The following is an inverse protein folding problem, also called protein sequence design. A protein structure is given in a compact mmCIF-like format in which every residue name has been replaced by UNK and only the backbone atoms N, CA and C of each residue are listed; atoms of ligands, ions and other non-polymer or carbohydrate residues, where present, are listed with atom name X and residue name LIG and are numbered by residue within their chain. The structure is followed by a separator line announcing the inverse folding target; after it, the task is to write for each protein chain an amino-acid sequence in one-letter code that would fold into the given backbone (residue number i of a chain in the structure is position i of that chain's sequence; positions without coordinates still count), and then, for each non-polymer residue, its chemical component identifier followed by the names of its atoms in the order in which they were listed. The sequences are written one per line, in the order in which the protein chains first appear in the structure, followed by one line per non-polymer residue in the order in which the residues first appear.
data_IF_199400704507
#
_entry.id   IF_199400704507
#
_cell.length_a   1.000
_cell.length_b   1.000
_cell.length_c   1.000
_cell.angle_alpha   90.00
_cell.angle_beta   90.00
_cell.angle_gamma   90.00
#
_symmetry.space_group_name_H-M   'P 1'
#
loop_
_entity.id
_entity.type
_entity.pdbx_description
1 polymer ?
#
# COMPACT_ATOMS: atom_id res chain seq x y z
N UNK A 1 5.81 32.48 22.68
CA UNK A 1 5.85 31.13 22.22
C UNK A 1 4.68 30.41 22.78
N UNK A 2 3.57 30.08 21.94
CA UNK A 2 2.68 29.34 22.44
C UNK A 2 2.94 27.69 22.81
N UNK A 3 2.72 27.47 24.01
CA UNK A 3 2.91 25.69 24.53
C UNK A 3 1.51 25.34 23.59
N UNK A 4 1.55 24.48 22.93
CA UNK A 4 0.40 23.43 22.32
C UNK A 4 -0.24 22.96 23.40
N UNK A 5 -1.76 23.29 23.22
CA UNK A 5 -2.39 22.30 24.32
C UNK A 5 -2.54 20.97 24.69
N UNK A 6 -2.46 20.16 25.40
CA UNK A 6 -2.52 18.71 25.73
C UNK A 6 -3.64 18.24 24.86
N UNK A 7 -2.66 17.28 23.91
CA UNK A 7 -3.61 16.67 22.76
C UNK A 7 -4.62 15.81 23.45
N UNK A 8 -4.59 15.02 25.00
CA UNK A 8 -5.43 14.14 25.07
C UNK A 8 -5.87 14.50 26.97
N UNK A 9 -7.07 14.39 27.11
CA UNK A 9 -7.70 14.73 28.70
C UNK A 9 -7.27 13.49 29.80
N UNK A 10 -7.23 13.82 31.08
CA UNK A 10 -6.63 13.07 31.93
C UNK A 10 -8.33 11.86 31.75
N UNK A 11 -7.91 11.06 32.02
CA UNK A 11 -8.55 9.24 31.37
C UNK A 11 -7.71 8.66 30.16
N UNK A 12 -6.61 9.22 29.95
CA UNK A 12 -5.91 8.75 28.51
C UNK A 12 -5.73 7.25 29.23
N UNK A 13 -6.54 5.93 27.60
CA UNK A 13 -5.93 4.66 28.41
C UNK A 13 -4.89 4.51 27.32
N UNK A 14 -3.87 3.53 27.42
CA UNK A 14 -2.89 2.91 26.97
C UNK A 14 -3.53 2.60 25.60
N UNK A 15 -4.68 2.36 24.96
CA UNK A 15 -4.69 2.08 23.71
C UNK A 15 -4.99 3.72 23.03
N UNK A 16 -5.77 4.85 23.40
CA UNK A 16 -5.55 6.24 23.00
C UNK A 16 -4.23 6.43 22.67
N UNK A 17 -3.22 6.09 23.98
CA UNK A 17 -1.88 6.91 23.76
C UNK A 17 -1.28 5.78 22.46
N UNK A 18 -1.11 4.41 22.45
CA UNK A 18 -1.14 3.44 21.52
C UNK A 18 -0.98 4.09 20.06
N UNK A 19 -2.78 4.41 19.57
CA UNK A 19 -3.35 5.13 18.51
C UNK A 19 -2.77 6.54 17.70
N UNK A 20 -2.46 6.69 19.19
CA UNK A 20 -1.94 8.44 18.71
C UNK A 20 -0.38 8.56 18.80
N UNK A 21 0.12 7.97 19.30
CA UNK A 21 1.30 7.61 18.59
C UNK A 21 1.83 6.70 17.42
N UNK A 22 0.72 6.01 17.17
CA UNK A 22 1.11 4.92 15.83
C UNK A 22 1.25 5.94 14.87
N UNK A 23 -0.27 6.86 14.81
CA UNK A 23 -0.38 7.53 14.03
C UNK A 23 0.34 8.56 13.61
N UNK A 24 1.40 8.94 14.67
CA UNK A 24 2.22 10.42 14.59
C UNK A 24 3.73 9.38 13.68
N UNK A 25 3.71 7.65 14.04
CA UNK A 25 4.89 7.35 13.50
C UNK A 25 4.60 7.19 11.83
N UNK A 26 3.19 6.53 11.49
CA UNK A 26 3.23 6.13 10.14
C UNK A 26 2.78 7.83 9.38
N UNK A 27 2.57 8.80 10.06
CA UNK A 27 2.39 9.85 9.17
C UNK A 27 3.37 10.50 9.02
N UNK A 28 4.46 9.95 10.15
CA UNK A 28 5.93 10.30 9.85
C UNK A 28 6.55 12.20 10.55
N UNK A 29 5.38 12.34 11.32
CA UNK A 29 5.86 13.21 12.93
C UNK A 29 6.72 12.95 13.08
N UNK A 30 6.93 11.70 13.57
CA UNK A 30 7.88 10.70 14.04
C UNK A 30 8.68 10.57 12.56
N UNK A 31 9.89 11.19 12.17
CA UNK A 31 10.46 10.66 11.22
C UNK A 31 11.37 9.18 11.68
N UNK A 32 11.42 8.43 10.59
CA UNK A 32 12.64 6.76 10.29
C UNK A 32 13.69 7.30 11.53
N UNK A 33 14.45 6.46 12.38
CA UNK A 33 15.65 6.58 12.72
C UNK A 33 15.28 7.42 14.39
N UNK A 34 14.08 8.51 14.40
CA UNK A 34 14.03 9.36 15.62
C UNK A 34 13.92 8.90 16.71
N UNK A 35 14.32 9.00 17.74
CA UNK A 35 14.59 8.41 19.06
C UNK A 35 13.25 9.16 19.90
N UNK A 36 12.87 7.80 20.35
CA UNK A 36 11.34 7.77 21.16
C UNK A 36 11.94 8.22 22.61
N UNK A 37 11.96 9.76 23.10
CA UNK A 37 12.31 9.91 24.63
C UNK A 37 11.20 9.81 25.45
N UNK A 38 11.00 9.06 26.22
CA UNK A 38 9.93 8.88 27.19
C UNK A 38 9.72 9.88 28.08
N UNK A 39 10.62 10.74 28.49
CA UNK A 39 10.33 11.85 29.47
C UNK A 39 9.94 13.09 28.17
N UNK A 40 10.12 13.37 27.28
CA UNK A 40 9.76 14.16 25.88
C UNK A 40 8.15 14.30 25.95
N UNK A 41 7.88 12.70 25.53
CA UNK A 41 6.69 12.00 25.06
C UNK A 41 5.65 12.38 26.51
N UNK A 42 6.12 11.95 27.68
CA UNK A 42 5.21 11.95 28.66
C UNK A 42 4.95 13.46 28.94
N UNK A 43 5.40 13.90 29.01
CA UNK A 43 5.24 15.79 28.74
C UNK A 43 4.23 16.54 27.73
N UNK A 44 4.73 15.70 26.48
CA UNK A 44 3.68 15.88 25.33
C UNK A 44 2.59 15.64 25.24
N UNK A 45 2.46 14.16 25.51
CA UNK A 45 0.74 13.77 25.50
C UNK A 45 0.19 14.06 27.21
N UNK A 46 0.64 14.45 28.15
CA UNK A 46 0.66 14.91 29.58
C UNK A 46 -0.05 13.36 29.90
N UNK A 47 1.21 12.82 30.11
CA UNK A 47 0.62 11.43 30.65
C UNK A 47 1.65 10.88 31.53
N UNK A 48 1.28 9.89 32.70
CA UNK A 48 2.31 9.21 33.42
C UNK A 48 3.12 8.38 32.52
N UNK A 49 4.59 7.81 32.97
CA UNK A 49 5.26 6.90 32.50
C UNK A 49 4.76 5.80 31.86
N UNK A 50 4.16 5.25 32.53
CA UNK A 50 4.04 3.41 32.72
C UNK A 50 2.77 3.24 31.54
N UNK A 51 1.65 4.21 31.24
CA UNK A 51 1.23 3.77 30.28
C UNK A 51 1.68 4.16 29.07
N UNK A 52 2.76 5.14 29.07
CA UNK A 52 3.72 5.49 27.79
C UNK A 52 4.40 4.34 27.28
N UNK A 53 5.02 3.97 28.43
CA UNK A 53 6.11 2.62 28.57
C UNK A 53 5.18 1.60 27.42
N UNK A 54 4.11 1.47 28.54
CA UNK A 54 3.29 0.10 27.79
C UNK A 54 2.68 0.20 26.41
N UNK A 55 1.93 1.51 25.68
CA UNK A 55 2.38 1.69 24.77
C UNK A 55 3.23 1.96 24.20
N UNK A 56 4.00 2.46 24.01
CA UNK A 56 5.75 2.05 23.30
C UNK A 56 6.13 0.53 23.10
N UNK A 57 6.12 0.10 24.31
CA UNK A 57 5.92 -1.67 23.97
C UNK A 57 5.03 -2.44 22.75
N UNK A 58 3.97 -1.50 22.99
CA UNK A 58 2.65 -2.34 22.08
C UNK A 58 3.51 -1.48 20.40
N UNK A 59 3.85 -0.32 20.16
CA UNK A 59 4.32 0.00 19.02
C UNK A 59 5.51 -0.58 18.63
N UNK A 60 6.50 -1.30 19.80
CA UNK A 60 7.74 -1.90 19.06
C UNK A 60 7.06 -3.66 18.59
N UNK A 61 6.25 -3.79 19.60
CA UNK A 61 5.56 -5.45 19.12
C UNK A 61 4.67 -5.57 17.60
N UNK A 62 4.34 -3.86 17.10
CA UNK A 62 3.68 -3.55 15.89
C UNK A 62 5.04 -3.40 14.63
N UNK A 63 5.83 -3.89 15.49
CA UNK A 63 7.40 -3.49 14.13
C UNK A 63 7.73 -1.98 14.01
N UNK A 64 6.90 -0.99 14.69
CA UNK A 64 6.69 0.69 14.27
C UNK A 64 8.19 0.99 14.77
N UNK A 65 8.58 0.67 16.26
CA UNK A 65 9.52 1.14 16.58
C UNK A 65 10.60 0.06 17.16
N UNK A 66 12.23 0.57 17.78
CA UNK A 66 13.27 -0.79 17.60
C UNK A 66 13.56 -0.23 18.93
N UNK A 67 14.07 -1.43 20.01
CA UNK A 67 14.67 -1.16 20.94
C UNK A 67 16.26 -0.80 20.42
N UNK A 68 17.02 -0.33 20.93
CA UNK A 68 18.42 -0.63 21.17
C UNK A 68 19.10 -0.38 22.50
N UNK A 69 19.98 -1.40 22.41
CA UNK A 69 20.95 -1.52 23.49
C UNK A 69 21.55 -0.30 23.35
N UNK A 70 21.65 0.43 24.87
CA UNK A 70 22.24 1.99 25.17
C UNK A 70 22.03 3.00 24.50
N UNK A 71 21.01 2.90 23.54
CA UNK A 71 20.21 4.16 22.95
C UNK A 71 19.07 4.18 23.29
N UNK A 72 18.34 3.41 23.63
CA UNK A 72 16.83 3.40 24.12
C UNK A 72 15.85 2.93 22.72
N UNK A 73 14.55 3.43 22.27
CA UNK A 73 13.51 3.09 21.47
C UNK A 73 13.66 4.33 20.52
N UNK A 74 13.57 3.87 19.02
CA UNK A 74 13.09 4.45 17.92
C UNK A 74 12.62 3.79 16.83
N UNK A 75 11.85 4.56 16.24
CA UNK A 75 11.38 4.37 14.72
C UNK A 75 11.68 3.76 13.91
N UNK A 76 11.25 2.91 13.46
CA UNK A 76 12.02 2.02 12.82
C UNK A 76 12.84 1.95 11.38
N UNK A 77 13.27 1.99 10.42
CA UNK A 77 13.72 2.44 9.59
C UNK A 77 12.73 1.90 8.65
N UNK A 78 12.57 2.67 7.15
CA UNK A 78 12.03 2.09 6.22
C UNK A 78 12.76 1.50 4.80
N UNK A 79 12.33 0.76 4.95
CA UNK A 79 13.32 -0.24 3.77
C UNK A 79 12.70 -0.65 2.42
N UNK A 80 13.35 -0.53 1.01
CA UNK A 80 12.57 -0.82 -0.26
C UNK A 80 12.11 -2.27 -0.09
N UNK A 81 13.26 -2.97 -0.29
CA UNK A 81 13.11 -4.29 -0.02
C UNK A 81 11.86 -4.79 0.49
N UNK A 82 11.71 -3.92 2.02
CA UNK A 82 10.29 -4.71 3.04
C UNK A 82 9.29 -4.45 2.02
N UNK A 83 9.46 -2.94 1.26
CA UNK A 83 7.91 -2.50 0.39
C UNK A 83 7.41 -3.76 -0.67
N UNK A 84 8.53 -3.95 -0.73
CA UNK A 84 8.27 -4.71 -2.36
C UNK A 84 8.26 -6.35 -1.83
N UNK A 85 8.22 -6.76 -0.83
CA UNK A 85 7.77 -8.16 0.07
C UNK A 85 6.61 -7.97 0.51
N UNK A 86 5.92 -6.96 1.13
CA UNK A 86 4.86 -6.66 1.10
C UNK A 86 3.85 -6.53 -0.19
N UNK A 87 4.04 -6.33 -1.57
CA UNK A 87 3.72 -6.21 -2.66
C UNK A 87 3.53 -7.73 -2.92
N UNK A 88 4.51 -8.37 -2.61
CA UNK A 88 4.79 -9.57 -3.04
C UNK A 88 3.58 -11.00 -2.22
N UNK A 89 3.62 -10.49 -0.91
CA UNK A 89 2.80 -10.93 -0.33
C UNK A 89 1.12 -10.44 -0.67
N UNK A 90 0.87 -8.99 -1.11
CA UNK A 90 -0.39 -9.07 -1.53
C UNK A 90 -0.89 -9.99 -2.53
N UNK A 91 -0.21 -9.69 -3.66
CA UNK A 91 -0.09 -10.72 -4.88
C UNK A 91 -0.39 -12.00 -4.92
N UNK A 92 -0.07 -12.56 -3.71
CA UNK A 92 -0.32 -13.86 -3.36
C UNK A 92 -1.40 -14.20 -2.53
N UNK A 93 -2.11 -13.14 -2.18
CA UNK A 93 -3.56 -13.37 -1.09
C UNK A 93 -4.54 -12.34 -2.32
N UNK A 94 -4.40 -11.48 -2.32
CA UNK A 94 -5.39 -10.52 -2.83
C UNK A 94 -6.43 -10.88 -4.08
N UNK A 95 -5.77 -11.20 -5.57
CA UNK A 95 -6.23 -11.34 -6.63
C UNK A 95 -7.30 -12.88 -6.49
N UNK A 96 -6.41 -13.71 -5.86
CA UNK A 96 -7.63 -15.15 -5.71
C UNK A 96 -8.54 -14.63 -4.67
N UNK A 97 -8.29 -14.19 -3.69
CA UNK A 97 -9.05 -13.48 -2.95
C UNK A 97 -10.43 -12.75 -3.24
N UNK A 98 -9.92 -12.09 -3.89
CA UNK A 98 -11.45 -10.96 -4.41
C UNK A 98 -12.08 -12.02 -5.66
N UNK A 99 -10.74 -12.91 -6.55
CA UNK A 99 -11.78 -13.55 -7.68
C UNK A 99 -12.61 -15.03 -7.12
N UNK A 100 -12.72 -15.37 -5.41
CA UNK A 100 -13.14 -15.83 -5.00
C UNK A 100 -14.07 -15.32 -3.92
N UNK A 101 -14.32 -13.64 -4.24
CA UNK A 101 -15.66 -13.08 -3.51
C UNK A 101 -16.21 -12.54 -4.03
N UNK A 102 -16.14 -12.80 -5.89
CA UNK A 102 -16.47 -11.64 -6.81
C UNK A 102 -18.05 -11.61 -6.38
N UNK A 103 -18.64 -12.62 -6.37
CA UNK A 103 -20.39 -12.52 -6.60
C UNK A 103 -21.01 -12.00 -5.06
N UNK A 104 -19.86 -11.51 -4.14
CA UNK A 104 -20.69 -11.38 -2.74
C UNK A 104 -20.64 -9.90 -2.79
N UNK A 105 -19.57 -9.04 -3.88
CA UNK A 105 -19.70 -7.25 -4.05
C UNK A 105 -21.52 -7.09 -3.88
N UNK A 106 -21.65 -6.21 -3.91
CA UNK A 106 -22.94 -5.23 -3.46
C UNK A 106 -23.60 -3.89 -4.58
N UNK A 107 -24.38 -3.43 -4.91
CA UNK A 107 -24.03 -2.00 -5.53
C UNK A 107 -23.86 -1.24 -4.20
N UNK A 108 -24.09 -1.40 -3.26
CA UNK A 108 -23.57 0.19 -2.11
C UNK A 108 -22.11 -0.31 -2.34
N UNK A 109 -21.58 -2.13 -2.37
CA UNK A 109 -19.81 -1.42 -2.18
C UNK A 109 -19.31 -0.73 -3.69
N UNK A 110 -19.76 -0.72 -4.97
CA UNK A 110 -19.39 -0.63 -5.96
C UNK A 110 -20.08 1.21 -5.84
N UNK A 111 -21.09 1.71 -5.45
CA UNK A 111 -21.31 3.04 -4.99
C UNK A 111 -20.03 3.59 -4.13
N UNK A 112 -19.62 2.99 -3.22
CA UNK A 112 -18.58 3.17 -2.20
C UNK A 112 -17.38 3.41 -3.11
N UNK A 113 -16.89 2.72 -3.89
CA UNK A 113 -15.63 2.70 -4.47
C UNK A 113 -15.89 3.88 -5.72
N UNK A 114 -17.01 3.79 -6.18
CA UNK A 114 -16.82 4.98 -7.26
C UNK A 114 -16.50 6.46 -6.50
N UNK A 115 -17.20 6.53 -5.70
CA UNK A 115 -17.26 8.05 -4.64
C UNK A 115 -15.54 8.14 -4.13
N UNK A 116 -14.97 7.09 -3.99
CA UNK A 116 -13.55 7.45 -3.58
C UNK A 116 -12.79 7.62 -4.73
N UNK A 117 -13.19 7.08 -5.94
CA UNK A 117 -12.16 7.49 -7.19
C UNK A 117 -13.01 8.86 -7.60
N UNK A 118 -14.03 9.34 -7.57
CA UNK A 118 -14.24 11.17 -8.05
C UNK A 118 -13.12 11.86 -7.26
N UNK A 119 -13.41 11.32 -5.27
CA UNK A 119 -13.05 12.05 -4.43
C UNK A 119 -11.08 12.46 -4.78
N UNK A 120 -10.38 10.78 -5.11
CA UNK A 120 -9.30 10.40 -6.08
C UNK A 120 -9.05 11.41 -6.85
N UNK A 121 -10.09 11.62 -7.70
CA UNK A 121 -10.00 12.67 -8.75
C UNK A 121 -9.75 14.54 -8.39
N UNK A 122 -10.38 14.52 -7.49
CA UNK A 122 -11.06 15.89 -7.11
C UNK A 122 -9.45 16.43 -6.33
N UNK A 123 -9.09 15.04 -5.32
CA UNK A 123 -8.31 15.47 -4.36
C UNK A 123 -6.89 15.06 -5.44
N UNK A 124 -6.29 15.20 -6.43
CA UNK A 124 -5.38 15.05 -7.56
C UNK A 124 -4.10 16.17 -6.38
N UNK A 125 -3.23 15.97 -6.69
CA UNK A 125 -1.93 16.61 -5.89
C UNK A 125 -1.93 17.17 -4.42
N UNK A 126 -2.99 16.81 -3.61
CA UNK A 126 -3.09 16.58 -1.86
C UNK A 126 -3.06 15.49 -1.47
N UNK A 127 -1.41 15.24 -1.61
CA UNK A 127 -1.16 13.97 -1.17
C UNK A 127 -1.90 13.46 -0.18
N UNK A 128 -2.03 13.93 1.19
CA UNK A 128 -3.48 13.65 1.90
C UNK A 128 -4.48 12.82 1.94
N UNK A 129 -4.89 13.85 1.23
CA UNK A 129 -6.76 13.53 0.79
C UNK A 129 -7.00 12.31 -0.10
N UNK A 130 -5.99 12.74 -1.15
CA UNK A 130 -5.80 11.63 -2.30
C UNK A 130 -5.18 9.93 -1.55
N UNK A 131 -4.46 10.39 -0.80
CA UNK A 131 -4.51 8.82 0.24
C UNK A 131 -5.23 8.45 1.02
N UNK A 132 -6.08 9.11 1.77
CA UNK A 132 -7.14 9.02 2.45
C UNK A 132 -8.34 8.29 1.71
N UNK A 133 -8.80 8.80 0.49
CA UNK A 133 -9.46 8.89 -0.97
C UNK A 133 -9.56 7.36 -1.18
N UNK A 134 -7.93 6.84 -1.98
CA UNK A 134 -7.47 6.01 -2.18
C UNK A 134 -7.58 4.52 -1.13
N UNK A 135 -7.45 4.32 0.06
CA UNK A 135 -7.53 3.75 1.36
C UNK A 135 -8.82 3.34 1.28
N UNK A 136 -9.90 4.21 1.11
CA UNK A 136 -11.12 4.07 0.81
C UNK A 136 -11.89 2.89 -0.06
N UNK A 137 -11.19 3.43 -1.33
CA UNK A 137 -11.36 3.12 -2.39
C UNK A 137 -10.97 0.87 -2.05
N UNK A 138 -9.51 0.88 -1.11
CA UNK A 138 -9.64 -0.88 -1.86
C UNK A 138 -9.88 -0.92 -0.33
N UNK A 139 -10.56 -0.17 0.72
CA UNK A 139 -10.85 -0.87 2.42
C UNK A 139 -12.27 -1.56 1.30
N UNK A 140 -13.11 -0.88 0.79
CA UNK A 140 -13.79 -2.02 0.35
C UNK A 140 -14.01 -3.26 0.23
N UNK A 141 -12.94 -3.78 -0.91
CA UNK A 141 -13.10 -5.02 -1.13
C UNK A 141 -12.27 -6.21 -0.03
N UNK A 142 -11.13 -5.00 0.69
CA UNK A 142 -10.39 -5.56 1.75
C UNK A 142 -11.65 -5.62 3.15
N UNK A 143 -12.55 -5.18 3.05
CA UNK A 143 -13.32 -5.30 4.16
C UNK A 143 -14.50 -6.59 3.66
N UNK A 144 -14.35 -7.29 2.79
CA UNK A 144 -15.07 -8.81 2.42
C UNK A 144 -14.29 -9.89 2.89
N UNK A 145 -12.65 -9.37 2.91
CA UNK A 145 -11.65 -10.55 2.91
C UNK A 145 -12.11 -11.28 4.31
N UNK A 146 -11.72 -12.60 4.48
CA UNK A 146 -11.74 -13.64 5.78
C UNK A 146 -10.53 -13.04 6.63
N UNK A 147 -11.09 -12.44 8.11
CA UNK A 147 -10.39 -11.87 9.06
C UNK A 147 -8.87 -11.95 9.20
N UNK A 148 -8.30 -13.25 9.22
CA UNK A 148 -6.90 -13.23 9.06
C UNK A 148 -6.28 -12.90 8.07
N UNK A 149 -6.64 -12.46 7.24
CA UNK A 149 -6.26 -12.48 5.28
C UNK A 149 -6.43 -10.47 5.96
N UNK A 150 -7.46 -10.27 5.97
CA UNK A 150 -7.79 -8.67 5.98
C UNK A 150 -6.79 -7.98 7.19
N UNK A 151 -6.45 -8.67 8.26
CA UNK A 151 -5.80 -8.22 9.05
C UNK A 151 -3.80 -8.31 8.95
N UNK A 152 -3.86 -9.61 7.77
CA UNK A 152 -2.16 -9.73 7.15
C UNK A 152 -1.87 -8.67 6.46
N UNK A 153 -3.25 -8.52 5.61
CA UNK A 153 -3.18 -7.03 4.62
C UNK A 153 -2.82 -5.60 5.03
N UNK A 154 -3.98 -5.42 6.00
CA UNK A 154 -4.12 -3.97 6.61
C UNK A 154 -2.26 -4.14 7.55
N UNK A 155 -1.49 -4.66 8.00
CA UNK A 155 -0.19 -4.90 8.62
C UNK A 155 0.87 -4.62 7.17
N UNK A 156 0.45 -5.01 6.45
CA UNK A 156 1.39 -4.88 4.89
C UNK A 156 0.94 -3.33 4.64
N UNK A 157 -0.26 -2.84 4.52
CA UNK A 157 -0.57 -1.54 4.27
C UNK A 157 0.09 -0.46 4.92
N UNK A 158 0.14 -0.52 6.22
CA UNK A 158 1.45 0.18 7.43
C UNK A 158 2.53 0.52 6.55
N UNK A 159 3.56 -0.37 6.15
CA UNK A 159 4.37 -0.74 5.81
C UNK A 159 4.63 0.52 4.55
N UNK A 160 4.49 -0.05 4.18
CA UNK A 160 3.59 0.67 2.36
C UNK A 160 2.99 2.27 2.72
N UNK A 161 2.66 2.56 3.84
CA UNK A 161 2.29 3.51 3.94
C UNK A 161 3.15 4.26 4.50
N UNK A 162 4.15 3.84 5.23
CA UNK A 162 5.35 4.35 5.91
C UNK A 162 6.25 4.74 4.85
N UNK A 163 6.54 3.78 4.19
CA UNK A 163 7.22 4.04 2.30
C UNK A 163 6.75 5.75 1.92
N UNK A 164 5.76 5.49 1.48
CA UNK A 164 5.24 6.58 0.79
C UNK A 164 5.07 7.93 1.24
N UNK A 165 5.08 8.10 2.76
CA UNK A 165 5.48 9.09 3.33
C UNK A 165 6.57 9.71 3.51
N UNK A 166 7.45 8.48 3.70
CA UNK A 166 9.16 9.01 3.71
C UNK A 166 9.91 9.14 2.33
N UNK A 167 9.70 8.62 0.88
CA UNK A 167 10.00 8.73 -0.22
C UNK A 167 9.20 9.63 -0.83
N UNK A 168 7.83 9.58 -1.07
CA UNK A 168 6.79 10.49 -1.93
C UNK A 168 6.41 11.72 -1.04
N UNK A 169 6.89 12.65 -0.08
CA UNK A 169 6.78 13.85 0.23
C UNK A 169 6.56 14.53 -0.68
N UNK A 170 6.39 14.86 -2.02
CA UNK A 170 6.24 15.26 -3.50
C UNK A 170 5.17 14.57 -4.11
N UNK A 171 4.11 15.36 -4.76
CA UNK A 171 3.32 15.22 -5.46
C UNK A 171 3.48 14.76 -6.80
N UNK A 172 3.76 13.12 -6.78
CA UNK A 172 3.55 12.69 -7.94
C UNK A 172 2.72 11.46 -8.04
N UNK A 173 1.24 11.67 -8.30
CA UNK A 173 0.06 10.74 -8.64
C UNK A 173 0.02 10.89 -10.29
N UNK A 174 1.01 9.54 -10.52
CA UNK A 174 0.61 9.42 -11.76
C UNK A 174 -0.64 9.17 -13.04
N UNK A 175 -1.18 10.40 -13.72
CA UNK A 175 -2.70 9.79 -14.17
C UNK A 175 -2.99 9.09 -14.51
N UNK A 176 -2.09 8.07 -14.72
CA UNK A 176 -2.36 6.52 -15.02
C UNK A 176 -2.78 5.55 -13.96
N UNK A 177 -2.21 5.71 -12.47
CA UNK A 177 -2.69 4.73 -11.18
C UNK A 177 -3.95 4.87 -11.02
N UNK A 178 -4.93 6.19 -11.38
CA UNK A 178 -6.41 6.32 -11.39
C UNK A 178 -7.11 5.53 -12.21
N UNK A 179 -6.55 6.10 -13.32
CA UNK A 179 -7.11 4.87 -14.79
C UNK A 179 -7.24 2.98 -14.55
N UNK A 180 -5.78 2.79 -13.68
CA UNK A 180 -5.76 0.90 -13.01
C UNK A 180 -7.14 1.12 -12.28
N UNK A 181 -7.38 1.85 -11.03
CA UNK A 181 -8.45 1.60 -10.46
C UNK A 181 -9.20 1.45 -10.69
N UNK A 182 -10.19 2.60 -11.89
CA UNK A 182 -11.21 2.64 -12.63
C UNK A 182 -11.51 1.11 -13.48
N UNK A 183 -10.70 0.88 -13.67
CA UNK A 183 -10.51 -0.87 -14.62
C UNK A 183 -11.28 -1.81 -13.45
N UNK A 184 -10.33 -1.83 -12.10
CA UNK A 184 -10.67 -2.79 -11.13
C UNK A 184 -11.96 -2.69 -11.09
N UNK A 185 -12.44 -1.63 -10.48
CA UNK A 185 -14.13 -1.24 -10.06
C UNK A 185 -14.54 -1.59 -11.28
N UNK A 186 -14.12 -1.53 -12.63
CA UNK A 186 -15.26 -2.01 -13.81
C UNK A 186 -15.02 -3.48 -13.58
N UNK A 187 -14.14 -3.97 -13.59
CA UNK A 187 -13.83 -5.77 -13.63
C UNK A 187 -14.91 -5.73 -12.46
N UNK A 188 -14.80 -5.62 -10.94
CA UNK A 188 -15.87 -5.86 -10.11
C UNK A 188 -17.49 -5.79 -10.60
N UNK A 189 -17.71 -5.09 -11.13
CA UNK A 189 -18.74 -4.48 -11.28
C UNK A 189 -19.35 -5.55 -12.65
N UNK A 190 -18.60 -6.07 -13.46
CA UNK A 190 -18.89 -6.71 -14.33
C UNK A 190 -19.02 -8.36 -14.05
N UNK A 191 -19.05 -8.77 -12.85
CA UNK A 191 -18.56 -10.53 -11.92
C UNK A 191 -17.87 -10.82 -12.92
N UNK A 192 -16.41 -10.42 -13.78
CA UNK A 192 -15.79 -11.41 -14.18
C UNK A 192 -14.64 -11.40 -13.15
N UNK A 193 -14.80 -12.73 -12.70
CA UNK A 193 -13.49 -13.14 -11.70
C UNK A 193 -12.62 -13.26 -11.64
N UNK A 194 -12.11 -14.07 -13.24
CA UNK A 194 -10.72 -13.85 -14.21
C UNK A 194 -10.06 -12.37 -14.62
N UNK A 195 -11.78 -11.08 -15.31
CA UNK A 195 -10.49 -9.67 -15.09
C UNK A 195 -10.35 -9.35 -13.83
N UNK A 196 -10.80 -9.23 -12.75
CA UNK A 196 -11.05 -9.16 -11.85
C UNK A 196 -9.54 -9.59 -11.34
N UNK A 197 -9.29 -10.49 -11.19
CA UNK A 197 -7.54 -11.61 -10.68
C UNK A 197 -6.94 -10.73 -11.28
N UNK A 198 -6.72 -10.38 -12.81
CA UNK A 198 -5.27 -9.95 -13.61
C UNK A 198 -5.42 -8.73 -13.71
N UNK A 199 -6.78 -7.70 -13.57
CA UNK A 199 -6.86 -5.93 -13.23
C UNK A 199 -6.07 -6.11 -12.06
N UNK A 200 -6.13 -6.53 -11.44
CA UNK A 200 -5.54 -6.78 -9.46
C UNK A 200 -4.04 -7.31 -9.63
N UNK A 201 -3.96 -8.06 -10.34
CA UNK A 201 -2.32 -7.85 -10.68
C UNK A 201 -1.39 -7.14 -11.36
N UNK A 202 -1.77 -6.92 -12.11
CA UNK A 202 -1.26 -5.62 -13.03
C UNK A 202 -1.48 -4.20 -11.93
N UNK A 203 -2.22 -4.27 -11.49
CA UNK A 203 -2.38 -2.96 -10.16
C UNK A 203 -1.31 -3.34 -9.04
N UNK A 204 -1.24 -4.32 -8.83
CA UNK A 204 -0.47 -4.36 -7.76
C UNK A 204 0.89 -4.34 -8.09
N UNK A 205 1.29 -4.93 -9.26
CA UNK A 205 3.19 -5.18 -9.44
C UNK A 205 3.21 -3.54 -9.98
N UNK A 206 1.90 -2.92 -10.81
CA UNK A 206 2.41 -1.42 -11.53
C UNK A 206 2.67 -0.99 -9.98
N UNK A 207 2.06 -0.79 -9.26
CA UNK A 207 2.12 -0.02 -7.83
C UNK A 207 3.49 -0.58 -6.99
N UNK A 208 3.76 -1.46 -6.79
CA UNK A 208 5.35 -2.04 -6.19
C UNK A 208 6.39 -1.68 -7.03
N UNK A 209 6.21 -1.22 -8.40
CA UNK A 209 7.53 -1.15 -9.53
C UNK A 209 7.44 0.14 -9.31
N UNK A 210 6.55 1.32 -9.29
CA UNK A 210 6.49 2.44 -8.96
C UNK A 210 6.83 3.08 -7.62
N UNK A 211 6.05 2.45 -6.84
CA UNK A 211 6.60 2.97 -5.25
C UNK A 211 8.11 2.69 -4.76
N UNK A 212 8.64 1.63 -5.24
CA UNK A 212 9.98 0.96 -5.11
C UNK A 212 10.89 1.71 -6.21
N UNK A 213 11.19 2.27 -7.03
CA UNK A 213 11.95 2.67 -8.22
C UNK A 213 11.73 4.15 -7.73
N UNK A 214 10.58 4.83 -7.89
CA UNK A 214 10.83 6.33 -7.34
C UNK A 214 11.43 6.22 -6.13
N UNK A 215 11.44 5.63 -4.80
CA UNK A 215 12.45 5.87 -3.77
C UNK A 215 13.97 5.27 -4.11
N UNK A 216 14.27 4.28 -4.77
CA UNK A 216 15.75 3.61 -5.27
C UNK A 216 15.33 3.43 -6.91
N UNK A 217 15.96 3.96 -8.01
CA UNK A 217 15.64 3.78 -9.46
C UNK A 217 16.51 2.50 -9.67
N UNK A 218 17.47 2.51 -8.86
CA UNK A 218 18.60 1.45 -8.91
C UNK A 218 18.39 0.12 -8.50
N UNK A 219 17.25 0.23 -7.62
CA UNK A 219 16.82 -1.24 -6.71
C UNK A 219 16.76 -2.41 -7.69
N UNK A 220 17.07 -3.81 -7.03
CA UNK A 220 17.30 -4.81 -7.81
C UNK A 220 15.70 -5.21 -6.82
N UNK A 221 14.87 -6.13 -7.44
CA UNK A 221 13.54 -6.80 -7.36
C UNK A 221 14.52 -8.64 -7.27
N UNK A 222 13.89 -9.20 -5.80
CA UNK A 222 13.58 -10.05 -5.48
C UNK A 222 12.61 -11.33 -5.15
N UNK A 223 11.92 -10.41 -4.35
CA UNK A 223 10.96 -11.12 -3.69
C UNK A 223 9.58 -11.14 -4.47
N UNK A 224 9.40 -10.13 -5.31
CA UNK A 224 7.98 -9.70 -5.97
C UNK A 224 8.40 -10.36 -7.10
N UNK A 225 9.76 -10.51 -8.44
CA UNK A 225 9.75 -11.32 -9.07
C UNK A 225 10.05 -13.08 -8.56
N UNK A 226 9.69 -13.67 -7.54
CA UNK A 226 9.81 -14.69 -7.42
C UNK A 226 8.42 -14.91 -7.28
N UNK A 227 7.57 -13.84 -6.19
CA UNK A 227 6.02 -14.07 -6.47
C UNK A 227 5.26 -14.09 -7.69
N UNK A 228 5.28 -13.24 -8.29
CA UNK A 228 5.37 -12.99 -9.91
C UNK A 228 5.62 -14.31 -11.18
N UNK A 229 6.82 -14.93 -10.76
CA UNK A 229 6.92 -16.10 -11.55
C UNK A 229 6.35 -17.75 -11.39
N UNK A 230 5.90 -17.74 -10.04
CA UNK A 230 5.10 -18.78 -8.60
C UNK A 230 3.37 -18.37 -9.53
N UNK A 231 3.25 -17.56 -10.01
CA UNK A 231 1.57 -16.95 -10.16
C UNK A 231 1.86 -17.71 -12.34
N UNK A 232 2.73 -17.99 -12.47
CA UNK A 232 3.45 -17.23 -14.43
C UNK A 232 2.94 -16.65 -14.54
N UNK A 233 3.21 -15.48 -14.19
CA UNK A 233 3.51 -13.31 -14.54
C UNK A 233 4.87 -13.47 -14.82
N UNK A 234 4.99 -12.74 -15.92
CA UNK A 234 6.09 -12.40 -16.29
C UNK A 234 6.07 -11.23 -16.58
N UNK A 235 7.72 -10.27 -16.01
CA UNK A 235 7.64 -8.77 -16.07
C UNK A 235 8.81 -8.82 -17.09
N UNK A 236 9.27 -7.68 -17.92
CA UNK A 236 10.48 -7.83 -18.44
C UNK A 236 11.58 -7.10 -17.11
N UNK A 237 12.39 -7.77 -17.29
CA UNK A 237 13.73 -7.53 -16.37
C UNK A 237 15.00 -8.26 -16.82
N UNK A 238 16.25 -7.84 -16.56
CA UNK A 238 17.57 -8.74 -16.56
C UNK A 238 17.78 -9.54 -15.42
N UNK A 239 19.02 -10.13 -15.59
CA UNK A 239 19.18 -10.82 -14.99
C UNK A 239 19.24 -10.82 -13.09
N UNK A 240 19.56 -10.22 -13.02
CA UNK A 240 20.20 -9.83 -11.88
C UNK A 240 18.99 -8.65 -10.73
N UNK A 241 17.99 -8.68 -11.87
CA UNK A 241 16.80 -8.43 -11.20
C UNK A 241 16.43 -6.86 -11.23
N UNK A 242 17.16 -6.56 -11.98
CA UNK A 242 16.45 -4.96 -12.24
C UNK A 242 15.71 -4.64 -13.56
N UNK A 243 14.78 -3.81 -13.16
CA UNK A 243 13.45 -3.44 -14.22
C UNK A 243 14.02 -2.01 -14.57
N UNK A 244 13.49 -2.16 -15.87
CA UNK A 244 13.75 -1.05 -16.75
C UNK A 244 11.98 -0.32 -16.61
N UNK A 245 11.31 0.72 -16.80
CA UNK A 245 10.31 1.19 -16.95
C UNK A 245 9.89 2.05 -18.19
N UNK A 246 8.94 1.49 -18.93
CA UNK A 246 7.81 0.45 -18.28
C UNK A 246 8.43 -0.70 -19.20
N UNK A 247 7.52 -1.70 -17.98
CA UNK A 247 8.35 -2.93 -18.40
C UNK A 247 7.18 -3.60 -19.30
N UNK A 248 7.39 -4.95 -19.96
CA UNK A 248 6.57 -5.36 -20.13
C UNK A 248 5.74 -6.38 -19.26
N UNK A 249 4.76 -6.62 -19.09
CA UNK A 249 3.97 -7.51 -18.12
C UNK A 249 2.70 -8.67 -19.20
N UNK A 250 3.76 -9.76 -18.61
CA UNK A 250 2.73 -10.86 -19.59
C UNK A 250 2.15 -12.40 -18.62
N UNK A 251 1.05 -13.08 -18.85
CA UNK A 251 1.04 -14.01 -18.12
C UNK A 251 1.18 -15.64 -18.70
N UNK A 252 1.33 -16.36 -18.19
CA UNK A 252 1.51 -17.75 -18.96
C UNK A 252 -0.14 -18.42 -19.42
N UNK A 253 -0.84 -18.29 -18.98
CA UNK A 253 -2.10 -18.45 -18.89
C UNK A 253 -3.05 -17.86 -19.84
N UNK A 254 -3.51 -18.02 -20.61
CA UNK A 254 -4.63 -16.75 -21.63
C UNK A 254 -5.96 -16.15 -20.21
N UNK A 255 -5.58 -15.03 -20.16
CA UNK A 255 -6.19 -14.60 -19.17
C UNK A 255 -7.44 -14.12 -19.64
N UNK A 256 -8.65 -14.01 -18.89
CA UNK A 256 -10.13 -13.81 -18.88
C UNK A 256 -9.50 -12.64 -20.24
N UNK A 257 -10.27 -12.08 -21.28
CA UNK A 257 -9.82 -11.04 -22.01
C UNK A 257 -9.77 -9.52 -21.27
N UNK A 258 -8.42 -9.31 -20.97
CA UNK A 258 -8.00 -7.84 -20.46
C UNK A 258 -7.41 -7.10 -21.80
N UNK A 259 -8.38 -5.59 -21.54
CA UNK A 259 -8.01 -4.66 -22.23
C UNK A 259 -6.38 -4.66 -22.37
N UNK A 260 -5.39 -4.07 -23.23
CA UNK A 260 -4.28 -3.68 -23.32
C UNK A 260 -4.19 -2.29 -21.96
N UNK A 261 -2.94 -2.43 -21.70
CA UNK A 261 -3.14 -1.57 -20.33
C UNK A 261 -1.24 -0.88 -20.50
N UNK A 262 -1.45 0.42 -20.29
CA UNK A 262 0.19 1.21 -20.02
C UNK A 262 0.12 2.18 -19.55
N UNK A 263 0.65 1.83 -18.19
CA UNK A 263 1.38 3.05 -17.40
C UNK A 263 2.39 3.62 -18.11
N UNK A 264 2.88 4.22 -16.62
CA UNK A 264 4.43 4.72 -16.21
C UNK A 264 5.35 4.29 -16.17
N UNK A 265 4.96 2.61 -15.49
CA UNK A 265 5.70 1.33 -15.02
C UNK A 265 5.50 0.27 -15.48
N UNK A 266 4.75 -0.42 -16.34
CA UNK A 266 4.03 -1.62 -16.71
C UNK A 266 3.26 -1.62 -18.24
N UNK A 267 3.63 -2.38 -19.48
CA UNK A 267 2.92 -2.38 -20.03
C UNK A 267 2.43 -3.71 -20.53
N UNK A 268 1.13 -3.94 -20.92
CA UNK A 268 0.55 -5.28 -21.14
C UNK A 268 -0.07 -4.80 -22.60
N UNK A 269 0.30 -5.50 -23.84
CA UNK A 269 -0.82 -5.78 -25.16
C UNK A 269 -1.04 -6.53 -25.23
N UNK A 270 -2.21 -6.61 -25.16
CA UNK A 270 -3.65 -7.65 -25.58
C UNK A 270 -3.06 -8.38 -26.80
N UNK A 271 -3.81 -9.72 -27.02
CA UNK A 271 -3.26 -10.42 -28.29
C UNK A 271 -4.24 -10.10 -29.53
N UNK A 272 -5.48 -9.42 -29.29
CA UNK A 272 -6.33 -8.55 -30.17
C UNK A 272 -5.39 -7.56 -30.77
N UNK A 273 -5.01 -6.90 -30.24
CA UNK A 273 -4.14 -5.67 -30.70
C UNK A 273 -2.94 -5.99 -31.33
N UNK A 274 -2.22 -6.79 -31.06
CA UNK A 274 -0.90 -7.70 -31.58
C UNK A 274 -1.84 -8.16 -33.11
N UNK A 275 -2.70 -8.18 -33.21
CA UNK A 275 -3.45 -8.85 -34.77
C UNK A 275 -3.27 -7.86 -35.57
N UNK A 276 -3.61 -6.30 -35.04
CA UNK A 276 -4.26 -5.29 -36.04
C UNK A 276 -2.78 -4.65 -36.31
N UNK A 277 -1.72 -4.75 -35.70
CA UNK A 277 -0.39 -4.02 -36.41
C UNK A 277 0.19 -4.58 -37.39
N UNK A 278 -0.52 -6.02 -37.63
CA UNK A 278 0.47 -6.55 -38.60
C UNK A 278 -0.13 -6.83 -40.23
N UNK A 279 -1.31 -5.89 -39.97
CA UNK A 279 -2.55 -5.75 -40.71
C UNK A 279 -2.19 -4.86 -42.13
#
# INVERSE_FOLDING_TARGET
MANPEPLLRTGTTVDDLHAALRERVISGDYPPGARMSQAQLAAEFNVSRTPLREALQRLEADGLLIASANRGMHVAPVVNSETEESYALRLLIEPPTVSGLIDEFTTTDFDEMRTALDEMRETRGHGRRFQDAHDRFHDVALNRYPASFRDLIKSLHIRIYRHQRVYLAHNRTPDDFIGVDNLYLDALISGESGLAHHVLQFHLTDAALGLVLDADSDHRFASLLVALRGRGIDVEHTADGTVVRPAAITWSTPTSPMPSLRTSNLVFISEAELVDDVG
#
